data_IF_035597439470
#
_entry.id   IF_035597439470
#
_cell.length_a   1.000
_cell.length_b   1.000
_cell.length_c   1.000
_cell.angle_alpha   90.00
_cell.angle_beta   90.00
_cell.angle_gamma   90.00
#
_symmetry.space_group_name_H-M   'P 1'
#
loop_
_entity.id
_entity.type
_entity.pdbx_description
1 polymer ?
#
# COMPACT_ATOMS: atom_id res chain seq x y z
N UNK A 1 14.39 -1.32 -6.62
CA UNK A 1 13.39 -1.07 -7.29
C UNK A 1 12.02 -2.02 -6.78
N UNK A 2 12.02 -3.10 -7.73
CA UNK A 2 10.64 -4.11 -7.20
C UNK A 2 10.57 -4.82 -6.06
N UNK A 3 11.72 -4.74 -5.26
CA UNK A 3 11.75 -5.17 -4.09
C UNK A 3 11.50 -4.58 -2.86
N UNK A 4 11.68 -2.58 -3.41
CA UNK A 4 11.66 -1.82 -2.49
C UNK A 4 9.97 -1.51 -2.83
N UNK A 5 9.34 -1.90 -3.76
CA UNK A 5 8.21 -1.71 -4.28
C UNK A 5 7.57 -3.04 -2.97
N UNK A 6 7.78 -3.85 -3.14
CA UNK A 6 7.51 -5.03 -1.78
C UNK A 6 7.57 -5.38 -0.57
N UNK A 7 8.67 -4.00 -0.62
CA UNK A 7 8.50 -3.93 1.01
C UNK A 7 7.72 -2.66 1.48
N UNK A 8 7.08 -2.05 0.85
CA UNK A 8 6.31 -1.31 0.46
C UNK A 8 5.14 -1.79 0.70
N UNK A 9 4.53 -2.38 0.10
CA UNK A 9 3.15 -3.37 -0.20
C UNK A 9 3.15 -4.33 1.22
N UNK A 10 4.42 -4.43 1.88
CA UNK A 10 3.94 -5.19 3.10
C UNK A 10 3.99 -4.77 4.26
N UNK A 11 4.71 -3.35 4.38
CA UNK A 11 4.94 -2.60 5.44
C UNK A 11 3.16 -1.92 5.39
N UNK A 12 2.23 -1.71 4.35
CA UNK A 12 0.98 -1.33 3.67
C UNK A 12 -0.01 -2.52 4.59
N UNK A 13 0.04 -4.09 4.00
CA UNK A 13 -0.82 -4.79 4.35
C UNK A 13 -0.40 -4.71 6.17
N UNK A 14 0.94 -4.50 6.91
CA UNK A 14 1.17 -4.67 8.39
C UNK A 14 0.06 -3.63 9.24
N UNK A 15 0.31 -2.63 8.14
CA UNK A 15 -0.45 -1.40 8.92
C UNK A 15 -1.61 -1.33 8.92
N UNK A 16 -2.23 -1.50 7.52
CA UNK A 16 -4.28 -1.85 7.31
C UNK A 16 -4.37 -2.83 8.27
N UNK A 17 -3.58 -3.90 8.37
CA UNK A 17 -4.18 -5.10 9.46
C UNK A 17 -4.06 -4.38 10.98
N UNK A 18 -2.81 -3.90 11.31
CA UNK A 18 -2.92 -3.40 12.80
C UNK A 18 -5.05 -1.87 12.98
N UNK A 19 -4.63 -1.12 11.85
CA UNK A 19 -5.68 0.00 11.93
C UNK A 19 -6.86 -1.07 12.19
N UNK A 20 -7.46 -2.13 11.10
CA UNK A 20 -8.50 -2.72 11.09
C UNK A 20 -9.04 -3.34 12.57
N UNK A 21 -7.52 -4.05 13.34
CA UNK A 21 -8.31 -4.46 14.87
C UNK A 21 -8.15 -3.16 15.64
N UNK A 22 -7.26 -2.66 15.64
CA UNK A 22 -7.51 -0.96 16.67
C UNK A 22 -8.50 -0.29 16.54
N UNK A 23 -9.24 0.08 15.14
CA UNK A 23 -10.29 0.51 15.06
C UNK A 23 -11.62 0.71 15.55
N UNK A 24 -11.72 1.54 16.50
CA UNK A 24 -12.50 1.81 17.60
C UNK A 24 -13.99 3.31 17.46
N UNK A 25 -15.29 2.67 17.94
CA UNK A 25 -15.88 4.24 18.04
C UNK A 25 -17.25 4.04 16.89
N UNK A 26 -17.87 5.15 17.07
CA UNK A 26 -18.88 5.32 16.24
C UNK A 26 -18.94 4.79 14.83
N UNK A 27 -17.99 5.13 14.38
CA UNK A 27 -17.92 4.71 13.24
C UNK A 27 -17.11 3.83 12.42
N UNK A 28 -16.39 3.36 13.49
CA UNK A 28 -15.53 1.74 13.36
C UNK A 28 -15.78 0.72 12.72
N UNK A 29 -16.79 0.45 12.90
CA UNK A 29 -17.46 -0.78 11.27
C UNK A 29 -17.07 -0.91 9.88
N UNK A 30 -17.41 0.49 9.76
CA UNK A 30 -16.99 0.70 8.29
C UNK A 30 -15.84 1.03 8.24
N UNK A 31 -15.04 1.99 8.23
CA UNK A 31 -13.68 1.96 8.52
C UNK A 31 -12.84 0.72 8.56
N UNK A 32 -13.13 -0.03 9.67
CA UNK A 32 -12.59 -1.45 9.58
C UNK A 32 -12.69 -2.48 8.49
N UNK A 33 -13.99 -2.65 7.85
CA UNK A 33 -13.86 -2.81 7.00
C UNK A 33 -13.60 -2.60 5.70
N UNK A 34 -13.27 -1.69 5.39
CA UNK A 34 -12.26 -0.98 4.44
C UNK A 34 -10.93 -1.19 4.94
N UNK A 35 -10.45 -0.78 5.78
CA UNK A 35 -8.85 -1.31 6.02
C UNK A 35 -8.36 -2.68 5.87
N UNK A 36 -9.51 -3.62 6.11
CA UNK A 36 -9.69 -5.42 6.05
C UNK A 36 -9.39 -5.17 4.17
N UNK A 37 -9.96 -4.83 4.19
CA UNK A 37 -10.36 -4.69 1.94
C UNK A 37 -9.10 -4.43 1.16
N UNK A 38 -8.88 -3.07 1.64
CA UNK A 38 -7.21 -2.64 1.30
C UNK A 38 -6.20 -3.42 1.86
N UNK A 39 -5.92 -4.07 3.00
CA UNK A 39 -5.09 -5.10 3.63
C UNK A 39 -4.87 -6.42 2.27
N UNK A 40 -5.98 -6.66 2.02
CA UNK A 40 -5.98 -7.53 1.51
C UNK A 40 -5.34 -7.51 -0.16
N UNK A 41 -5.74 -6.67 -0.77
CA UNK A 41 -5.26 -6.03 -2.39
C UNK A 41 -4.15 -5.56 -2.07
N UNK A 42 -3.32 -5.23 -1.04
CA UNK A 42 -1.79 -4.76 -0.39
C UNK A 42 -1.18 -6.12 -0.86
N UNK A 43 -2.00 -7.23 0.27
CA UNK A 43 -1.56 -8.70 -0.05
C UNK A 43 -0.95 -9.15 -1.38
N UNK A 44 -2.31 -8.84 -2.09
CA UNK A 44 -2.39 -8.93 -3.85
C UNK A 44 -0.93 -8.41 -4.81
N UNK A 45 -0.74 -7.21 -4.57
CA UNK A 45 -0.05 -6.55 -5.05
C UNK A 45 1.59 -7.13 -4.92
N UNK A 46 1.62 -7.16 -3.24
CA UNK A 46 2.66 -7.75 -2.98
C UNK A 46 3.03 -9.10 -3.50
N UNK A 47 2.31 -10.20 -3.92
CA UNK A 47 2.05 -11.39 -4.54
C UNK A 47 2.63 -11.45 -6.00
N UNK A 48 2.12 -10.37 -6.79
CA UNK A 48 2.27 -9.67 -7.85
C UNK A 48 3.86 -9.40 -8.01
N UNK A 49 4.09 -9.22 -7.47
CA UNK A 49 5.13 -8.11 -7.40
C UNK A 49 6.42 -9.13 -6.99
N UNK A 50 6.05 -10.19 -5.95
CA UNK A 50 7.72 -11.13 -5.88
C UNK A 50 7.40 -12.03 -7.03
N UNK A 51 6.31 -12.54 -7.82
CA UNK A 51 5.95 -13.13 -8.91
C UNK A 51 6.81 -13.21 -10.27
N UNK A 52 6.87 -11.33 -10.18
CA UNK A 52 7.42 -10.94 -11.08
C UNK A 52 9.00 -10.88 -10.61
N UNK A 53 9.47 -10.47 -9.97
CA UNK A 53 11.03 -10.84 -9.24
C UNK A 53 11.14 -11.62 -9.68
N UNK A 54 10.78 -12.83 -9.09
CA UNK A 54 11.04 -14.55 -9.47
C UNK A 54 11.02 -14.89 -11.46
N UNK A 55 10.39 -14.08 -11.72
CA UNK A 55 10.46 -14.33 -13.42
C UNK A 55 11.48 -13.43 -13.85
N UNK A 56 11.85 -12.43 -13.16
CA UNK A 56 13.38 -11.73 -13.88
C UNK A 56 14.50 -12.21 -13.46
N UNK A 57 14.41 -13.01 -12.83
CA UNK A 57 15.70 -14.16 -12.38
C UNK A 57 16.08 -13.47 -10.82
N UNK A 58 15.54 -12.40 -10.26
CA UNK A 58 15.71 -12.47 -8.37
C UNK A 58 15.01 -12.69 -8.03
N UNK A 59 15.50 -12.76 -6.57
CA UNK A 59 14.89 -13.53 -5.14
C UNK A 59 13.92 -12.02 -4.44
N UNK A 60 12.55 -12.61 -4.45
CA UNK A 60 11.98 -11.66 -3.52
C UNK A 60 12.36 -11.28 -1.76
N UNK A 61 12.24 -10.49 -1.65
CA UNK A 61 13.01 -10.40 0.20
C UNK A 61 11.70 -9.88 1.03
N UNK A 62 10.98 -11.58 1.70
CA UNK A 62 9.71 -10.96 2.60
C UNK A 62 10.88 -10.97 4.18
N UNK A 63 12.69 -10.41 4.49
CA UNK A 63 12.73 -10.52 5.57
C UNK A 63 12.04 -9.06 6.46
N UNK A 64 11.73 -9.59 7.51
CA UNK A 64 10.85 -8.33 8.50
C UNK A 64 11.72 -7.30 8.56
N UNK A 65 13.30 -8.19 9.10
CA UNK A 65 14.38 -7.24 9.37
C UNK A 65 15.04 -6.29 8.16
N UNK A 66 14.62 -6.28 7.31
CA UNK A 66 15.30 -5.23 6.23
C UNK A 66 13.79 -4.85 5.70
N UNK A 67 12.72 -4.95 6.30
CA UNK A 67 11.61 -4.50 5.54
C UNK A 67 11.53 -2.80 5.39
N UNK A 68 11.37 -2.45 6.73
CA UNK A 68 11.54 -0.99 7.01
C UNK A 68 12.66 -0.31 6.44
N UNK A 69 13.25 -0.40 6.40
CA UNK A 69 14.33 0.03 5.29
C UNK A 69 14.18 -0.05 4.11
N UNK A 70 13.59 -0.44 3.54
CA UNK A 70 13.07 -0.70 1.86
C UNK A 70 11.87 -0.14 1.50
N UNK A 71 11.13 -0.24 2.52
CA UNK A 71 9.68 0.35 2.64
C UNK A 71 9.86 1.88 1.96
N UNK A 72 9.04 2.63 0.97
CA UNK A 72 9.09 4.36 0.84
C UNK A 72 7.52 4.69 2.01
N UNK A 73 6.87 3.61 2.49
CA UNK A 73 5.83 4.26 3.51
C UNK A 73 6.24 3.31 4.57
N UNK A 74 5.62 4.56 6.09
CA UNK A 74 6.44 4.13 7.55
C UNK A 74 5.11 3.06 7.53
N UNK A 75 5.44 2.70 8.54
CA UNK A 75 4.78 2.00 9.72
C UNK A 75 4.41 2.89 10.73
N UNK A 76 3.26 3.85 10.32
CA UNK A 76 2.86 4.29 11.58
C UNK A 76 1.44 4.18 12.00
N UNK A 77 0.92 3.54 13.37
CA UNK A 77 0.44 3.09 14.20
C UNK A 77 -1.02 4.02 14.24
N UNK A 78 -0.72 4.82 14.17
CA UNK A 78 -2.23 6.29 14.67
C UNK A 78 -3.10 5.66 16.18
N UNK A 79 -2.95 6.87 16.86
CA UNK A 79 -3.84 6.61 17.66
C UNK A 79 -5.31 7.06 18.06
N UNK A 80 -6.09 7.49 16.96
CA UNK A 80 -7.55 7.57 16.46
C UNK A 80 -8.22 6.66 15.31
N UNK A 81 -9.16 6.93 15.07
CA UNK A 81 -9.68 6.49 14.12
C UNK A 81 -9.28 7.47 12.96
N UNK A 82 -9.47 8.67 12.95
CA UNK A 82 -9.16 9.88 12.24
C UNK A 82 -7.91 9.86 11.94
N UNK A 83 -6.63 9.45 12.77
CA UNK A 83 -5.34 9.58 12.62
C UNK A 83 -5.17 8.01 11.58
N UNK A 84 -5.84 6.62 11.82
CA UNK A 84 -5.10 5.35 11.42
C UNK A 84 -6.12 6.31 9.70
N UNK A 85 -6.98 6.90 9.50
CA UNK A 85 -7.46 7.11 8.08
C UNK A 85 -6.11 8.14 7.66
N UNK A 86 -5.97 9.22 7.93
CA UNK A 86 -4.67 10.36 7.47
C UNK A 86 -3.54 9.53 7.80
N UNK A 87 -2.89 8.39 8.21
CA UNK A 87 -1.38 7.88 8.07
C UNK A 87 -1.50 7.09 6.69
N UNK A 88 -2.88 6.32 6.38
CA UNK A 88 -2.76 5.63 5.90
C UNK A 88 -3.21 6.06 4.18
N UNK A 89 -3.56 7.19 4.31
CA UNK A 89 -4.24 7.99 3.05
C UNK A 89 -2.91 8.74 2.74
N UNK A 90 -1.51 9.31 3.85
CA UNK A 90 -0.66 10.01 3.44
C UNK A 90 0.30 8.67 2.63
N UNK A 91 0.40 7.34 3.18
CA UNK A 91 1.13 6.54 2.62
C UNK A 91 0.73 5.61 1.43
N UNK A 92 -0.56 6.16 0.92
CA UNK A 92 -1.07 5.56 -0.32
C UNK A 92 -0.51 6.79 -1.31
N UNK A 93 -0.55 8.42 -0.92
CA UNK A 93 -0.16 8.93 -1.70
C UNK A 93 1.32 8.72 -2.08
N UNK A 94 2.22 8.42 -1.09
CA UNK A 94 3.88 8.57 -1.04
C UNK A 94 4.26 6.82 -1.82
N UNK A 95 3.25 5.84 -1.97
CA UNK A 95 2.89 4.44 -2.85
C UNK A 95 3.16 5.04 -4.13
N UNK A 96 1.86 5.88 -4.77
CA UNK A 96 1.27 6.61 -6.03
C UNK A 96 2.64 7.20 -6.64
N UNK A 97 2.97 7.72 -5.53
CA UNK A 97 4.60 8.33 -5.96
C UNK A 97 5.76 7.96 -6.60
N UNK A 98 5.46 6.49 -5.68
CA UNK A 98 7.16 5.68 -5.99
C UNK A 98 6.61 4.59 -7.20
N UNK A 99 5.26 4.14 -7.14
CA UNK A 99 4.84 3.92 -8.46
C UNK A 99 4.95 4.51 -9.65
N UNK A 100 4.42 5.99 -9.73
CA UNK A 100 4.58 7.14 -11.01
C UNK A 100 6.38 6.91 -11.57
N UNK A 101 7.09 7.04 -10.13
CA UNK A 101 8.54 7.44 -10.85
C UNK A 101 8.85 6.02 -11.40
N UNK A 102 8.62 4.57 -10.72
CA UNK A 102 9.12 3.20 -11.09
C UNK A 102 8.49 3.12 -12.61
N UNK A 103 7.14 3.42 -13.09
CA UNK A 103 6.72 3.43 -14.37
C UNK A 103 7.79 4.30 -15.66
N UNK A 104 7.88 5.51 -15.22
CA UNK A 104 8.82 6.38 -15.74
C UNK A 104 10.10 5.96 -15.87
N UNK A 105 11.09 4.89 -14.77
CA UNK A 105 12.29 4.31 -14.83
C UNK A 105 12.00 3.07 -15.93
N UNK A 106 11.21 2.50 -16.23
CA UNK A 106 10.77 1.62 -16.90
C UNK A 106 11.24 1.83 -18.45
N UNK A 107 10.21 3.39 -18.83
CA UNK A 107 9.72 3.29 -19.77
C UNK A 107 9.51 2.06 -20.70
N UNK A 108 9.94 2.13 -22.05
CA UNK A 108 9.43 1.01 -22.91
C UNK A 108 10.53 -0.66 -22.75
N UNK A 109 10.99 -0.42 -21.70
CA UNK A 109 12.00 -1.64 -21.59
C UNK A 109 11.82 -2.68 -21.00
N UNK A 110 10.82 -2.76 -20.43
CA UNK A 110 9.96 -3.79 -19.73
C UNK A 110 8.36 -3.75 -19.56
N UNK A 111 7.90 -3.76 -20.92
CA UNK A 111 6.24 -3.26 -21.30
C UNK A 111 5.48 -4.05 -19.96
N UNK A 112 6.12 -5.64 -19.99
CA UNK A 112 5.37 -6.68 -18.75
C UNK A 112 5.25 -5.91 -17.19
N UNK A 113 6.34 -5.79 -16.89
CA UNK A 113 6.22 -5.30 -15.36
C UNK A 113 5.82 -3.49 -15.90
N UNK A 114 5.94 -3.27 -16.42
CA UNK A 114 5.47 -1.26 -16.66
C UNK A 114 3.84 -1.79 -16.22
N UNK A 115 3.06 -2.44 -16.73
CA UNK A 115 1.94 -2.89 -16.95
C UNK A 115 0.98 -3.33 -16.01
N UNK A 116 2.01 -4.25 -15.31
CA UNK A 116 1.46 -4.99 -13.88
C UNK A 116 1.84 -3.16 -12.98
N UNK A 117 3.00 -2.62 -12.67
CA UNK A 117 2.63 -1.37 -12.23
C UNK A 117 1.95 -0.48 -11.87
N UNK A 118 1.34 -0.30 -13.45
CA UNK A 118 0.27 0.97 -14.05
C UNK A 118 -0.91 -0.26 -13.31
N UNK A 119 -1.27 -1.31 -13.50
CA UNK A 119 -2.77 -2.33 -13.01
C UNK A 119 -2.82 -1.86 -11.27
N UNK A 120 -1.23 -1.72 -10.61
CA UNK A 120 -1.42 -1.56 -9.02
C UNK A 120 -1.71 -0.23 -8.72
N UNK A 121 -0.83 1.00 -9.12
CA UNK A 121 -0.77 2.34 -9.03
C UNK A 121 -2.56 1.97 -9.27
N UNK A 122 -3.52 1.83 -10.38
CA UNK A 122 -4.56 2.12 -10.44
C UNK A 122 -5.28 2.10 -9.06
N UNK A 123 -5.23 0.60 -8.59
CA UNK A 123 -5.68 0.32 -6.79
C UNK A 123 -5.34 1.47 -5.57
N UNK A 124 -3.81 1.89 -5.78
CA UNK A 124 -3.98 2.90 -4.62
C UNK A 124 -4.22 3.94 -5.04
N UNK A 125 -4.27 4.69 -6.36
CA UNK A 125 -4.97 5.65 -6.90
C UNK A 125 -6.84 5.48 -5.99
N UNK A 126 -7.42 4.59 -6.62
CA UNK A 126 -8.92 4.25 -5.91
C UNK A 126 -8.53 4.37 -3.84
N UNK A 127 -7.58 3.19 -3.10
CA UNK A 127 -7.35 3.46 -1.93
C UNK A 127 -7.36 5.07 -1.52
N UNK A 128 -6.73 5.70 -1.95
CA UNK A 128 -6.78 7.23 -1.72
C UNK A 128 -7.96 7.81 -1.59
N UNK A 129 -8.52 7.87 -2.77
CA UNK A 129 -9.76 8.41 -3.02
C UNK A 129 -10.91 8.02 -2.05
N UNK A 130 -10.98 6.72 -1.53
CA UNK A 130 -12.10 6.10 -0.82
C UNK A 130 -11.32 6.50 0.67
N UNK A 131 -10.43 6.43 0.73
CA UNK A 131 -9.75 7.16 2.37
C UNK A 131 -9.93 8.50 2.49
N UNK A 132 -9.61 9.43 1.37
CA UNK A 132 -10.37 10.92 1.84
C UNK A 132 -11.94 10.78 1.56
N UNK A 133 -12.56 10.22 0.83
CA UNK A 133 -14.11 10.53 1.69
C UNK A 133 -14.16 10.16 2.61
N UNK A 134 -13.64 8.67 3.33
CA UNK A 134 -13.81 8.68 4.95
C UNK A 134 -13.18 9.76 5.33
N UNK A 135 -12.29 10.11 4.98
CA UNK A 135 -11.49 11.30 6.04
C UNK A 135 -12.43 12.29 6.35
N UNK A 136 -12.95 12.74 4.82
CA UNK A 136 -13.89 14.04 4.77
C UNK A 136 -15.31 13.96 5.44
N UNK A 137 -15.68 12.92 5.50
CA UNK A 137 -16.79 12.19 6.09
C UNK A 137 -16.88 12.04 7.60
N UNK A 138 -15.68 12.45 8.53
CA UNK A 138 -15.90 12.59 9.68
C UNK A 138 -16.08 13.39 10.22
N UNK A 139 -15.42 14.74 9.30
CA UNK A 139 -15.19 15.89 9.69
C UNK A 139 -16.56 16.95 9.89
N UNK A 140 -17.99 16.60 9.14
CA UNK A 140 -19.10 16.91 9.12
C UNK A 140 -19.86 16.03 10.08
#
# INVERSE_FOLDING_TARGET
MLNDALATELVCVLRYKRHHFMAEGIHASAVAAEFLDHANEESGHADRLAKRIVQLGGAPDFSPDSLSARSHAEYVEGSTLEDMIRENLVAERIAIDSYREMIAALGDTDPTTRRMLIEILEVEEEHADELASLHHGMQN
#
